data_IF_409855222690
#
_entry.id   IF_409855222690
#
_cell.length_a   1.000
_cell.length_b   1.000
_cell.length_c   1.000
_cell.angle_alpha   90.00
_cell.angle_beta   90.00
_cell.angle_gamma   90.00
#
_symmetry.space_group_name_H-M   'P 1'
#
loop_
_entity.id
_entity.type
_entity.pdbx_description
1 polymer ?
#
# COMPACT_ATOMS: atom_id res chain seq x y z
N UNK A 1 15.03 -9.65 2.93
CA UNK A 1 14.13 -8.26 3.08
C UNK A 1 12.95 -8.95 2.18
N UNK A 2 13.14 -9.61 1.03
CA UNK A 2 11.65 -9.94 0.08
C UNK A 2 11.19 -11.20 0.37
N UNK A 3 12.15 -11.61 1.30
CA UNK A 3 11.65 -13.18 2.22
C UNK A 3 10.27 -12.31 3.13
N UNK A 4 10.64 -11.33 3.60
CA UNK A 4 9.95 -11.04 4.79
C UNK A 4 9.14 -10.46 4.45
N UNK A 5 8.61 -9.43 3.78
CA UNK A 5 7.66 -8.89 2.16
C UNK A 5 6.52 -9.87 2.20
N UNK A 6 7.27 -10.96 1.54
CA UNK A 6 6.51 -12.09 1.07
C UNK A 6 5.51 -12.39 2.63
N UNK A 7 6.05 -12.97 3.37
CA UNK A 7 5.11 -13.56 4.61
C UNK A 7 4.38 -12.48 4.97
N UNK A 8 4.99 -10.75 5.32
CA UNK A 8 4.18 -9.69 5.28
C UNK A 8 2.33 -9.43 4.16
N UNK A 9 2.66 -9.65 3.05
CA UNK A 9 1.96 -10.12 1.91
C UNK A 9 0.93 -10.73 2.19
N UNK A 10 1.52 -12.56 2.77
CA UNK A 10 0.15 -13.69 3.20
C UNK A 10 -0.47 -13.37 4.17
N UNK A 11 0.18 -12.45 5.16
CA UNK A 11 -0.32 -12.22 6.00
C UNK A 11 -1.95 -10.96 5.84
N UNK A 12 -1.73 -10.22 4.84
CA UNK A 12 -2.46 -8.98 4.24
C UNK A 12 -3.45 -10.36 3.60
N UNK A 13 -3.30 -11.02 2.44
CA UNK A 13 -4.22 -11.84 1.82
C UNK A 13 -5.15 -12.39 2.30
N UNK A 14 -4.65 -13.38 3.86
CA UNK A 14 -5.51 -14.18 4.75
C UNK A 14 -6.43 -12.94 5.45
N UNK A 15 -6.15 -11.44 5.39
CA UNK A 15 -7.17 -10.60 5.99
C UNK A 15 -7.92 -10.28 5.57
N UNK A 16 -7.40 -10.23 4.22
CA UNK A 16 -8.96 -9.30 3.09
C UNK A 16 -9.27 -10.20 2.55
N UNK A 17 -9.07 -11.42 1.45
CA UNK A 17 -9.67 -12.35 0.66
C UNK A 17 -10.02 -13.69 1.32
N UNK A 18 -9.35 -14.26 2.62
CA UNK A 18 -9.40 -15.91 3.56
C UNK A 18 -9.06 -16.49 3.00
N UNK A 19 -7.75 -16.19 1.37
CA UNK A 19 -7.12 -17.26 0.67
C UNK A 19 -5.47 -17.26 0.60
N UNK A 20 -4.96 -17.73 1.13
CA UNK A 20 -3.15 -18.09 0.71
C UNK A 20 -3.26 -17.54 -0.65
N UNK A 21 -2.45 -16.75 -0.93
CA UNK A 21 -1.88 -16.30 -2.51
C UNK A 21 -0.33 -16.90 -2.43
N UNK A 22 0.29 -17.12 -3.63
CA UNK A 22 1.39 -17.20 -3.79
C UNK A 22 2.10 -16.49 -4.51
N UNK A 23 2.57 -15.51 -3.74
CA UNK A 23 3.68 -14.39 -4.27
C UNK A 23 4.59 -14.57 -5.32
N UNK A 24 4.34 -14.08 -6.55
CA UNK A 24 5.50 -14.51 -7.16
C UNK A 24 6.75 -13.23 -7.01
N UNK A 25 8.13 -13.54 -6.81
CA UNK A 25 9.04 -13.11 -6.73
C UNK A 25 9.87 -12.29 -7.53
N UNK A 26 9.41 -12.62 -8.95
CA UNK A 26 9.45 -12.22 -10.61
C UNK A 26 8.56 -10.90 -10.35
N UNK A 27 7.52 -10.85 -9.51
CA UNK A 27 6.57 -9.51 -9.71
C UNK A 27 7.17 -8.56 -8.76
N UNK A 28 7.93 -9.19 -7.48
CA UNK A 28 8.14 -8.27 -6.60
C UNK A 28 9.34 -7.32 -7.16
N UNK A 29 10.07 -8.38 -7.94
CA UNK A 29 11.05 -7.99 -8.48
C UNK A 29 11.01 -6.40 -9.48
N UNK A 30 9.88 -7.10 -9.76
CA UNK A 30 9.44 -6.43 -11.35
C UNK A 30 9.10 -4.64 -10.57
N UNK A 31 8.34 -4.62 -9.70
CA UNK A 31 7.43 -3.63 -8.88
C UNK A 31 8.97 -2.80 -8.72
N UNK A 32 10.07 -3.52 -7.52
CA UNK A 32 11.04 -2.58 -7.11
C UNK A 32 11.96 -1.66 -8.48
N UNK A 33 11.53 -2.51 -9.67
CA UNK A 33 12.87 -2.01 -10.70
C UNK A 33 12.04 -0.95 -11.49
N UNK A 34 10.69 -1.06 -11.20
CA UNK A 34 9.87 -0.11 -11.85
C UNK A 34 10.05 1.22 -11.48
N UNK A 35 10.14 2.20 -12.46
CA UNK A 35 9.49 3.43 -12.08
C UNK A 35 8.29 4.08 -11.72
N UNK A 36 7.46 3.13 -11.98
CA UNK A 36 6.00 3.43 -11.78
C UNK A 36 5.54 2.86 -10.33
N UNK A 37 6.34 1.95 -9.82
CA UNK A 37 6.26 1.61 -8.38
C UNK A 37 6.98 1.84 -7.77
N UNK A 38 6.93 1.91 -6.41
CA UNK A 38 7.61 1.93 -4.97
C UNK A 38 7.34 1.24 -3.80
N UNK A 39 8.06 0.71 -2.75
CA UNK A 39 8.20 0.02 -1.64
C UNK A 39 8.68 0.45 -0.48
N UNK A 40 7.61 1.06 0.56
CA UNK A 40 7.78 2.13 1.96
C UNK A 40 7.87 0.87 2.87
N UNK A 41 9.24 0.69 3.67
CA UNK A 41 9.51 -0.30 4.85
C UNK A 41 9.66 0.40 6.09
N UNK A 42 8.54 -0.07 6.82
CA UNK A 42 9.38 -0.06 7.74
C UNK A 42 10.13 -1.14 9.04
N UNK A 43 11.46 -0.33 9.29
CA UNK A 43 12.65 -1.36 9.99
C UNK A 43 12.77 -0.76 11.52
N UNK A 44 12.79 -1.80 12.18
CA UNK A 44 13.17 -1.49 13.74
C UNK A 44 14.17 -2.39 13.80
N UNK A 45 15.55 -2.21 14.56
CA UNK A 45 16.80 -3.49 14.81
C UNK A 45 16.81 -4.48 14.06
N UNK A 46 16.86 -3.96 12.46
CA UNK A 46 17.12 -4.98 11.31
C UNK A 46 16.07 -5.91 10.93
N UNK A 47 14.72 -5.75 11.96
CA UNK A 47 13.24 -6.35 11.70
C UNK A 47 12.36 -5.71 10.64
N UNK A 48 11.89 -5.52 9.64
CA UNK A 48 10.53 -5.34 8.99
C UNK A 48 9.76 -5.58 9.59
N UNK A 49 8.67 -4.43 10.60
CA UNK A 49 7.88 -4.05 10.71
C UNK A 49 6.71 -4.26 10.06
N UNK A 50 6.69 -3.26 9.08
CA UNK A 50 5.54 -3.41 7.95
C UNK A 50 6.19 -3.00 6.61
N UNK A 51 4.96 -3.05 5.72
CA UNK A 51 5.46 -2.24 4.19
C UNK A 51 4.49 -1.93 3.88
N UNK A 52 4.63 -0.89 2.65
CA UNK A 52 3.09 -0.14 1.78
C UNK A 52 3.98 -0.97 0.28
N UNK A 53 3.38 -0.75 -0.50
CA UNK A 53 3.20 -0.61 -1.64
C UNK A 53 2.64 0.73 -2.73
N UNK A 54 3.17 1.19 -3.64
CA UNK A 54 2.05 2.16 -4.18
C UNK A 54 2.39 2.15 -5.43
N UNK A 55 1.46 2.90 -6.28
CA UNK A 55 1.95 2.60 -8.18
C UNK A 55 1.81 4.38 -8.50
N UNK A 56 2.36 4.86 -9.26
CA UNK A 56 2.54 5.72 -9.86
C UNK A 56 1.86 5.88 -11.40
N UNK A 57 0.47 6.53 -11.40
CA UNK A 57 -0.20 6.13 -12.81
C UNK A 57 -0.71 7.57 -13.88
N UNK A 58 -0.05 7.30 -15.08
CA UNK A 58 -0.53 8.77 -15.59
C UNK A 58 -2.04 8.06 -16.12
N UNK A 59 -2.77 9.83 -16.14
CA UNK A 59 -4.13 10.24 -15.93
C UNK A 59 -4.13 11.24 -16.67
N UNK A 60 -4.66 11.70 -18.26
CA UNK A 60 -5.58 12.46 -18.99
C UNK A 60 -5.93 13.49 -17.54
N UNK A 61 -7.18 13.15 -17.08
CA UNK A 61 -7.69 13.73 -15.80
C UNK A 61 -6.93 14.57 -14.93
N UNK A 62 -5.67 14.24 -14.83
CA UNK A 62 -5.01 15.23 -14.07
C UNK A 62 -3.45 15.72 -14.89
N UNK A 63 -3.98 15.64 -15.69
CA UNK A 63 -2.42 16.05 -16.78
C UNK A 63 -1.19 15.59 -16.11
N UNK A 64 -1.03 14.44 -15.92
CA UNK A 64 0.07 13.89 -14.98
C UNK A 64 -0.23 12.67 -14.55
N UNK A 65 0.42 12.69 -13.42
CA UNK A 65 0.84 11.14 -12.55
C UNK A 65 -0.31 11.22 -11.05
N UNK A 66 -0.80 10.13 -10.64
CA UNK A 66 -1.13 9.61 -9.60
C UNK A 66 -0.93 8.57 -8.81
N UNK A 67 -0.80 8.84 -7.54
CA UNK A 67 -0.26 7.83 -6.99
C UNK A 67 -1.54 6.98 -6.25
N UNK A 68 -1.53 5.29 -6.06
CA UNK A 68 -1.94 4.48 -5.90
C UNK A 68 -1.53 3.74 -4.54
N UNK A 69 -2.11 3.80 -3.35
CA UNK A 69 -1.75 2.59 -2.21
C UNK A 69 -2.40 1.13 -3.13
N UNK A 70 -1.64 0.18 -3.13
CA UNK A 70 -1.51 -1.08 -3.25
C UNK A 70 -1.58 -2.10 -2.19
N UNK A 71 -0.92 -2.06 -1.69
CA UNK A 71 -0.50 -2.80 0.01
C UNK A 71 -0.74 -2.17 1.10
N UNK A 72 -1.01 -2.15 2.31
CA UNK A 72 -0.45 -1.86 3.75
C UNK A 72 -0.97 -3.19 4.83
N UNK A 73 0.46 -3.53 4.92
CA UNK A 73 0.53 -4.67 6.22
C UNK A 73 1.80 -4.40 7.19
N UNK A 74 1.33 -4.15 8.39
CA UNK A 74 1.77 -4.45 9.66
C UNK A 74 1.81 -5.91 10.44
N UNK A 75 3.44 -5.96 10.67
CA UNK A 75 3.08 -6.88 11.81
C UNK A 75 2.51 -6.99 12.71
N UNK A 76 1.34 -8.13 13.44
CA UNK A 76 0.70 -7.96 14.29
C UNK A 76 1.50 -7.81 15.67
N UNK A 77 2.54 -7.99 15.84
CA UNK A 77 3.26 -7.85 16.76
C UNK A 77 4.32 -6.51 16.78
N UNK A 78 3.97 -5.80 16.44
CA UNK A 78 4.35 -3.65 15.92
C UNK A 78 3.08 -2.94 16.13
N UNK A 79 1.91 -3.84 16.28
CA UNK A 79 0.89 -2.85 16.33
C UNK A 79 0.95 -2.27 17.77
N UNK A 80 0.36 -1.15 17.56
CA UNK A 80 0.28 0.19 18.98
C UNK A 80 1.86 0.92 18.32
N UNK A 81 3.02 0.75 17.72
CA UNK A 81 3.52 1.52 17.45
C UNK A 81 4.01 2.84 16.00
N UNK A 82 2.42 2.72 15.94
CA UNK A 82 2.02 3.80 14.91
C UNK A 82 2.76 3.19 13.70
N UNK A 83 3.20 1.86 13.28
CA UNK A 83 4.31 1.92 12.14
C UNK A 83 3.23 2.33 11.29
N UNK A 84 1.80 1.79 10.92
CA UNK A 84 1.00 2.01 9.78
C UNK A 84 0.96 3.41 9.12
N UNK A 85 0.70 4.90 10.60
CA UNK A 85 0.70 5.71 10.16
C UNK A 85 2.14 6.56 9.57
N UNK A 86 3.28 5.80 10.12
CA UNK A 86 4.29 6.31 9.33
C UNK A 86 4.48 6.10 7.90
N UNK A 87 3.95 4.51 7.91
CA UNK A 87 4.16 3.65 6.58
C UNK A 87 3.52 4.91 5.53
N UNK A 88 2.25 5.18 5.69
CA UNK A 88 1.21 6.40 5.29
C UNK A 88 1.83 7.75 5.12
N UNK A 89 2.46 8.24 5.84
CA UNK A 89 3.17 9.44 5.92
C UNK A 89 3.98 9.76 4.94
N UNK A 90 5.36 8.77 4.84
CA UNK A 90 5.81 8.40 3.87
C UNK A 90 5.64 8.46 2.57
N UNK A 91 4.74 7.49 2.41
CA UNK A 91 4.06 7.39 1.09
C UNK A 91 3.59 8.38 0.29
N UNK A 92 2.64 8.83 1.12
CA UNK A 92 2.50 10.60 1.45
C UNK A 92 3.56 11.63 0.74
N UNK A 93 4.73 11.30 1.94
CA UNK A 93 5.85 12.46 1.26
C UNK A 93 6.57 12.09 -0.43
N UNK A 94 6.11 10.53 -1.02
CA UNK A 94 6.92 10.11 -2.15
C UNK A 94 5.82 10.52 -3.13
N UNK A 95 4.93 10.42 -2.90
CA UNK A 95 3.79 10.99 -3.62
C UNK A 95 3.67 12.33 -3.97
N UNK A 96 4.17 13.18 -3.04
CA UNK A 96 4.35 14.80 -3.03
C UNK A 96 5.48 15.02 -3.94
N UNK A 97 6.82 14.19 -3.44
CA UNK A 97 7.76 14.56 -4.10
C UNK A 97 7.69 14.48 -5.38
N UNK A 98 6.99 13.28 -6.06
CA UNK A 98 6.91 12.74 -7.32
C UNK A 98 6.15 13.58 -8.18
N UNK A 99 5.53 14.72 -7.20
CA UNK A 99 4.70 15.66 -8.37
C UNK A 99 3.30 14.85 -8.41
N UNK A 100 3.15 13.61 -7.84
CA UNK A 100 1.34 13.33 -8.20
C UNK A 100 0.27 14.55 -7.50
N UNK A 101 -0.60 14.10 -8.42
CA UNK A 101 -1.66 15.23 -8.26
C UNK A 101 -2.55 14.77 -7.29
N UNK A 102 -2.95 13.33 -7.08
CA UNK A 102 -3.93 12.67 -6.29
C UNK A 102 -3.24 11.46 -5.54
N UNK A 103 -3.39 10.92 -4.36
CA UNK A 103 -3.03 9.77 -3.80
C UNK A 103 -4.29 9.41 -3.22
N UNK A 104 -4.40 8.11 -3.88
CA UNK A 104 -5.74 7.35 -3.93
C UNK A 104 -5.76 5.56 -3.07
N UNK A 105 -7.08 5.12 -2.84
CA UNK A 105 -6.83 3.48 -2.01
C UNK A 105 -8.26 3.36 -2.46
N UNK A 106 -8.22 2.07 -2.71
CA UNK A 106 -9.16 1.02 -2.03
C UNK A 106 -9.90 0.54 -1.09
N UNK A 107 -10.84 0.88 -0.38
CA UNK A 107 -11.19 -0.08 0.84
C UNK A 107 -12.45 -1.11 0.39
N UNK A 108 -11.50 -1.96 0.86
CA UNK A 108 -12.77 -3.56 0.56
C UNK A 108 -13.61 -3.20 1.54
N UNK A 109 -14.93 -4.16 1.45
CA UNK A 109 -16.18 -3.73 2.55
C UNK A 109 -15.42 -4.77 3.56
N UNK A 110 -14.30 -5.58 3.82
CA UNK A 110 -13.74 -6.20 4.61
C UNK A 110 -12.80 -5.89 5.73
N UNK A 111 -12.22 -4.61 4.74
CA UNK A 111 -11.58 -3.60 5.68
C UNK A 111 -11.84 -2.18 5.21
N UNK A 112 -13.16 -2.13 5.15
CA UNK A 112 -13.95 -1.00 5.21
C UNK A 112 -14.17 0.21 6.94
N UNK A 113 -13.33 -0.89 7.89
CA UNK A 113 -13.18 -0.11 9.28
C UNK A 113 -11.77 0.65 9.33
N UNK A 114 -11.23 0.15 8.83
CA UNK A 114 -10.01 1.04 8.61
C UNK A 114 -9.77 2.64 7.72
N UNK A 115 -11.52 2.84 7.47
CA UNK A 115 -11.83 4.43 6.77
C UNK A 115 -11.19 5.38 7.75
N UNK A 116 -11.56 5.36 9.29
CA UNK A 116 -10.66 6.23 9.87
C UNK A 116 -9.16 6.56 10.31
N UNK A 117 -8.92 5.29 9.93
CA UNK A 117 -7.43 5.57 10.27
C UNK A 117 -6.87 6.17 9.33
N UNK A 118 -7.57 6.01 7.51
CA UNK A 118 -7.12 7.04 6.97
C UNK A 118 -7.70 8.52 6.44
N UNK A 119 -8.40 8.63 6.79
CA UNK A 119 -9.29 9.99 7.68
C UNK A 119 -8.20 10.85 7.71
N UNK A 120 -7.81 10.13 9.11
CA UNK A 120 -6.76 10.77 10.07
C UNK A 120 -5.84 11.56 8.81
N UNK A 121 -4.91 10.92 7.97
CA UNK A 121 -4.01 11.21 6.89
C UNK A 121 -4.58 12.14 6.20
N UNK A 122 -5.42 12.41 5.77
CA UNK A 122 -6.25 13.35 4.83
C UNK A 122 -6.88 12.62 3.74
N UNK A 123 -7.32 11.36 3.54
CA UNK A 123 -7.94 11.19 2.47
C UNK A 123 -9.34 10.80 3.14
N UNK A 124 -10.72 11.19 1.79
CA UNK A 124 -11.41 11.20 2.06
C UNK A 124 -12.28 10.70 1.23
N UNK A 125 -13.47 9.96 1.46
CA UNK A 125 -14.15 8.74 0.19
C UNK A 125 -14.85 9.52 -0.85
N UNK A 126 -14.58 9.59 -2.13
CA UNK A 126 -15.13 10.57 -3.43
C UNK A 126 -15.86 9.73 -3.98
N UNK A 127 -16.01 8.21 -4.03
CA UNK A 127 -16.93 7.42 -4.87
C UNK A 127 -16.86 5.98 -4.58
N UNK A 128 -17.22 5.04 -5.56
CA UNK A 128 -17.40 3.80 -5.64
C UNK A 128 -16.52 3.12 -6.63
N UNK A 129 -15.65 1.60 -6.38
CA UNK A 129 -15.02 1.41 -7.73
C UNK A 129 -15.54 0.16 -7.62
N UNK A 130 -15.63 0.12 -9.54
CA UNK A 130 -16.08 -1.47 -9.97
C UNK A 130 -14.89 -2.01 -11.00
N UNK A 131 -15.42 -2.89 -10.54
CA UNK A 131 -14.02 -4.30 -11.07
C UNK A 131 -14.36 -5.48 -11.90
N UNK A 132 -13.82 -6.22 -12.80
CA UNK A 132 -14.66 -7.25 -13.32
C UNK A 132 -13.01 -8.22 -12.94
N UNK A 133 -12.81 -9.35 -12.40
CA UNK A 133 -11.75 -10.34 -12.60
C UNK A 133 -11.73 -11.12 -14.04
N UNK A 134 -10.77 -10.80 -14.92
CA UNK A 134 -10.19 -11.42 -15.82
C UNK A 134 -10.11 -13.03 -15.93
#
# INVERSE_FOLDING_TARGET
DQQRCIELLNVLADATSGQSEIFDSNIFSKLISNERGSLVIAEENKIILGMASISFNLALRYNGEYCQLEELVVDQDARGKNVGGLLIQEAINLAKKRGCKEFGLYLLESTKHNQPFYEKYGFVKIGAEMRQSL
#
